data_IF_815499431644
#
_entry.id   IF_815499431644
#
_cell.length_a   1.000
_cell.length_b   1.000
_cell.length_c   1.000
_cell.angle_alpha   90.00
_cell.angle_beta   90.00
_cell.angle_gamma   90.00
#
_symmetry.space_group_name_H-M   'P 1'
#
loop_
_entity.id
_entity.type
_entity.pdbx_description
1 polymer ?
#
# COMPACT_ATOMS: atom_id res chain seq x y z
N UNK A 1 -17.30 -1.88 -1.17
CA UNK A 1 -16.54 -0.79 0.02
C UNK A 1 -16.76 0.61 -0.20
N UNK A 2 -17.66 1.36 0.54
CA UNK A 2 -18.17 2.89 -0.05
C UNK A 2 -16.65 3.96 0.46
N UNK A 3 -16.06 4.51 -0.72
CA UNK A 3 -15.21 5.44 -0.76
C UNK A 3 -15.15 6.58 0.40
N UNK A 4 -15.72 6.55 0.92
CA UNK A 4 -15.69 7.55 2.07
C UNK A 4 -14.77 8.47 2.21
N UNK A 5 -14.67 9.42 1.78
CA UNK A 5 -13.49 10.37 2.57
C UNK A 5 -13.71 10.81 4.04
N UNK A 6 -12.95 11.60 4.89
CA UNK A 6 -13.20 11.26 5.95
C UNK A 6 -13.72 13.04 6.17
N UNK A 7 -14.82 13.79 6.69
CA UNK A 7 -14.94 15.04 6.59
C UNK A 7 -14.51 16.16 6.85
N UNK A 8 -13.49 16.29 7.50
CA UNK A 8 -11.97 16.90 7.34
C UNK A 8 -10.83 16.68 6.42
N UNK A 9 -11.08 16.40 5.41
CA UNK A 9 -10.06 16.26 4.32
C UNK A 9 -10.23 17.43 3.49
N UNK A 10 -9.23 18.13 3.48
CA UNK A 10 -9.30 19.09 2.10
C UNK A 10 -9.26 18.53 0.86
N UNK A 11 -9.73 19.37 0.26
CA UNK A 11 -9.70 18.83 -1.24
C UNK A 11 -7.92 18.64 -2.07
N UNK A 12 -6.87 18.96 -1.34
CA UNK A 12 -5.64 19.08 -1.68
C UNK A 12 -5.11 17.68 -1.15
N UNK A 13 -5.57 17.52 0.45
CA UNK A 13 -5.41 16.03 0.79
C UNK A 13 -6.28 14.99 0.21
N UNK A 14 -7.44 14.86 -0.22
CA UNK A 14 -8.57 14.03 -0.71
C UNK A 14 -7.46 14.07 -2.73
N UNK A 15 -6.76 14.78 -3.08
CA UNK A 15 -6.03 14.52 -4.14
C UNK A 15 -4.63 13.96 -4.22
N UNK A 16 -4.09 14.11 -2.85
CA UNK A 16 -3.02 13.42 -2.53
C UNK A 16 -3.48 11.83 -2.01
N UNK A 17 -4.42 11.80 -1.15
CA UNK A 17 -5.19 10.72 -0.73
C UNK A 17 -5.03 9.33 -2.32
N UNK A 18 -5.82 9.83 -3.46
CA UNK A 18 -5.77 9.40 -4.39
C UNK A 18 -4.79 8.89 -5.45
N UNK A 19 -3.49 10.14 -5.08
CA UNK A 19 -2.29 9.56 -6.07
C UNK A 19 -1.25 8.54 -5.13
N UNK A 20 -1.35 8.61 -3.47
CA UNK A 20 -1.15 7.09 -2.93
C UNK A 20 -1.86 6.34 -2.80
N UNK A 21 -3.04 5.93 -2.88
CA UNK A 21 -4.02 4.54 -2.70
C UNK A 21 -3.75 4.10 -4.11
N UNK A 22 -4.13 4.84 -5.46
CA UNK A 22 -3.57 4.45 -6.70
C UNK A 22 -2.17 3.51 -6.92
N UNK A 23 -1.15 3.71 -6.23
CA UNK A 23 -0.27 2.82 -6.12
C UNK A 23 -0.54 1.24 -5.33
N UNK A 24 -1.60 1.22 -4.76
CA UNK A 24 -2.02 0.02 -3.97
C UNK A 24 -3.07 -0.69 -4.77
N UNK A 25 -3.25 -2.02 -4.52
CA UNK A 25 -4.38 -3.11 -4.65
C UNK A 25 -4.58 -3.75 -3.33
N UNK A 26 -5.71 -4.40 -3.29
CA UNK A 26 -6.03 -5.31 -2.49
C UNK A 26 -6.35 -6.81 -3.48
N UNK A 27 -5.84 -7.59 -3.06
CA UNK A 27 -6.35 -8.93 -3.86
C UNK A 27 -6.37 -10.01 -2.79
N UNK A 28 -7.22 -10.75 -2.77
CA UNK A 28 -7.58 -11.37 -1.46
C UNK A 28 -7.26 -10.95 0.09
N UNK A 29 -7.62 -10.04 0.27
CA UNK A 29 -7.40 -9.31 1.37
C UNK A 29 -6.31 -9.08 1.58
N UNK A 30 -5.02 -9.00 0.94
CA UNK A 30 -3.55 -8.74 1.07
C UNK A 30 -3.63 -7.77 0.13
N UNK A 31 -3.05 -6.69 0.81
CA UNK A 31 -2.50 -5.33 0.29
C UNK A 31 -1.13 -5.37 -0.16
N UNK A 32 -0.92 -4.71 -1.88
CA UNK A 32 -0.22 -4.83 -2.28
C UNK A 32 0.10 -3.25 -3.43
N UNK A 33 1.91 -3.35 -3.55
CA UNK A 33 2.04 -1.86 -3.76
C UNK A 33 2.71 -2.18 -5.29
N UNK A 34 2.12 -1.79 -6.05
CA UNK A 34 2.74 -1.72 -7.70
C UNK A 34 3.95 -0.92 -7.60
N UNK A 35 5.15 -1.74 -8.13
CA UNK A 35 6.65 -1.17 -8.22
C UNK A 35 6.11 -0.69 -9.34
N UNK A 36 7.75 -0.08 -9.95
CA UNK A 36 7.79 0.45 -10.86
C UNK A 36 7.73 0.03 -12.07
N UNK A 37 7.92 -1.39 -12.68
CA UNK A 37 8.24 -2.38 -13.13
C UNK A 37 6.64 -2.98 -13.66
N UNK A 38 6.14 -2.91 -12.66
CA UNK A 38 4.49 -3.85 -12.56
C UNK A 38 4.49 -4.67 -11.94
N UNK A 39 5.33 -5.03 -11.37
CA UNK A 39 5.41 -6.32 -9.88
C UNK A 39 4.47 -5.69 -8.57
N UNK A 40 3.71 -6.83 -8.14
CA UNK A 40 3.09 -6.44 -7.11
C UNK A 40 3.83 -6.90 -5.72
N UNK A 41 3.89 -5.73 -5.19
CA UNK A 41 5.37 -6.18 -3.95
C UNK A 41 4.63 -6.06 -2.69
N UNK A 42 4.35 -7.42 -2.49
CA UNK A 42 2.60 -7.61 -1.29
C UNK A 42 3.71 -6.69 0.31
N UNK A 43 2.49 -6.01 0.77
CA UNK A 43 2.57 -5.48 2.15
C UNK A 43 2.72 -6.06 3.09
N UNK A 44 3.71 -6.21 3.91
CA UNK A 44 4.01 -6.71 5.17
C UNK A 44 3.97 -6.16 6.50
N UNK A 45 4.18 -6.73 7.31
CA UNK A 45 3.79 -5.69 8.69
C UNK A 45 5.55 -5.69 9.06
N UNK A 46 6.05 -4.58 10.07
CA UNK A 46 7.54 -4.83 10.35
C UNK A 46 8.21 -6.07 11.04
N UNK A 47 7.36 -6.73 11.60
CA UNK A 47 8.18 -8.52 11.89
C UNK A 47 8.46 -9.23 10.74
N UNK A 48 7.04 -9.30 9.63
CA UNK A 48 7.80 -10.09 8.81
C UNK A 48 8.39 -9.23 7.80
N UNK A 49 8.79 -7.93 7.63
CA UNK A 49 10.01 -7.06 7.01
C UNK A 49 10.83 -7.53 7.06
N UNK A 50 11.40 -7.69 8.88
CA UNK A 50 12.36 -8.05 9.31
C UNK A 50 13.03 -9.26 8.89
N UNK A 51 12.11 -10.25 9.47
CA UNK A 51 12.40 -11.75 8.99
C UNK A 51 12.24 -12.03 7.34
N UNK A 52 11.97 -11.35 6.36
CA UNK A 52 12.69 -11.49 5.17
C UNK A 52 13.43 -11.11 4.77
N UNK A 53 13.90 -9.82 5.30
CA UNK A 53 15.74 -9.64 5.23
C UNK A 53 16.69 -9.97 5.14
N UNK A 54 16.36 -10.97 6.86
CA UNK A 54 17.41 -11.50 7.68
C UNK A 54 17.53 -12.93 6.76
N UNK A 55 16.22 -13.52 5.87
CA UNK A 55 16.32 -14.53 5.10
C UNK A 55 17.01 -14.43 4.02
N UNK A 56 16.73 -13.36 3.09
CA UNK A 56 17.17 -12.98 1.71
C UNK A 56 19.14 -12.13 1.35
N UNK A 57 19.18 -12.26 2.69
CA UNK A 57 20.71 -11.92 2.80
C UNK A 57 21.50 -12.79 3.20
N UNK A 58 20.87 -13.91 3.21
CA UNK A 58 21.68 -15.36 3.95
C UNK A 58 21.75 -16.19 2.92
#
# INVERSE_FOLDING_TARGET
>A
MDHTYPEAVTPQQRRRLRIIVSKYVIIELVLYRKAFDGMLLRCVDTEESKRILHESHS
#
